data_IF_879580120977
#
_entry.id   IF_879580120977
#
_cell.length_a   1.000
_cell.length_b   1.000
_cell.length_c   1.000
_cell.angle_alpha   90.00
_cell.angle_beta   90.00
_cell.angle_gamma   90.00
#
_symmetry.space_group_name_H-M   'P 1'
#
loop_
_entity.id
_entity.type
_entity.pdbx_description
1 polymer ?
#
# COMPACT_ATOMS: atom_id res chain seq x y z
N UNK A 1 -57.40 -63.57 19.85
CA UNK A 1 -55.96 -63.41 20.64
C UNK A 1 -55.32 -62.37 19.80
N UNK A 2 -55.00 -61.05 20.11
CA UNK A 2 -53.84 -60.55 20.08
C UNK A 2 -52.49 -60.77 19.95
N UNK A 3 -51.97 -60.53 19.15
CA UNK A 3 -50.03 -60.03 19.54
C UNK A 3 -49.59 -59.70 17.93
N UNK A 4 -49.47 -58.55 17.89
CA UNK A 4 -48.67 -57.11 17.70
C UNK A 4 -46.98 -57.16 17.85
N UNK A 5 -46.91 -57.29 16.12
CA UNK A 5 -45.05 -57.60 16.43
C UNK A 5 -44.13 -57.27 15.27
N UNK A 6 -45.44 -55.97 14.76
CA UNK A 6 -44.30 -54.72 13.67
C UNK A 6 -43.23 -54.60 14.46
N UNK A 7 -41.93 -55.23 14.62
CA UNK A 7 -40.53 -54.40 14.80
C UNK A 7 -40.16 -53.28 13.56
N UNK A 8 -40.69 -51.99 13.60
CA UNK A 8 -39.98 -50.86 12.78
C UNK A 8 -38.64 -50.50 13.19
N UNK A 9 -37.97 -51.41 12.34
CA UNK A 9 -36.33 -50.89 12.36
C UNK A 9 -36.12 -49.86 11.81
N UNK A 10 -36.39 -48.68 13.02
CA UNK A 10 -35.96 -47.24 12.36
C UNK A 10 -34.64 -47.14 11.67
N UNK A 11 -35.19 -46.20 10.60
CA UNK A 11 -33.40 -46.38 9.76
C UNK A 11 -32.77 -45.76 10.32
N UNK A 12 -31.55 -46.54 10.55
CA UNK A 12 -30.22 -46.43 11.31
C UNK A 12 -29.92 -44.68 10.92
N UNK A 13 -29.67 -43.70 11.93
CA UNK A 13 -29.45 -42.31 11.70
C UNK A 13 -28.18 -42.06 11.70
N UNK A 14 -27.27 -42.96 11.23
CA UNK A 14 -26.19 -42.71 11.01
C UNK A 14 -25.54 -44.07 9.67
N UNK A 15 -26.05 -43.89 8.63
CA UNK A 15 -25.87 -44.76 7.78
C UNK A 15 -24.53 -44.35 6.59
N UNK A 16 -24.33 -44.89 5.86
CA UNK A 16 -23.72 -44.26 4.87
C UNK A 16 -24.23 -43.09 3.64
N UNK A 17 -25.41 -43.47 3.82
CA UNK A 17 -26.62 -42.92 2.77
C UNK A 17 -26.78 -41.44 3.39
N UNK A 18 -26.29 -41.34 4.82
CA UNK A 18 -26.63 -39.85 5.51
C UNK A 18 -25.76 -38.73 4.89
N UNK A 19 -26.29 -37.36 4.78
CA UNK A 19 -25.69 -35.96 4.17
C UNK A 19 -24.67 -36.65 6.20
N UNK A 20 -24.57 -36.44 7.09
CA UNK A 20 -24.18 -36.27 8.19
C UNK A 20 -22.72 -37.44 8.39
N UNK A 21 -23.08 -38.74 7.81
CA UNK A 21 -22.45 -40.17 7.48
C UNK A 21 -21.40 -39.45 6.48
N UNK A 22 -21.60 -39.33 5.32
CA UNK A 22 -20.66 -38.67 4.71
C UNK A 22 -19.64 -37.59 4.81
N UNK A 23 -19.99 -36.64 5.75
CA UNK A 23 -19.70 -35.29 6.62
C UNK A 23 -18.64 -36.33 7.55
N UNK A 24 -18.77 -37.02 8.01
CA UNK A 24 -17.65 -37.76 9.08
C UNK A 24 -16.98 -38.42 8.13
N UNK A 25 -16.92 -39.05 7.34
CA UNK A 25 -16.59 -40.24 6.23
C UNK A 25 -15.26 -39.37 5.47
N UNK A 26 -15.74 -38.25 5.24
CA UNK A 26 -14.87 -37.22 4.16
C UNK A 26 -13.81 -36.09 5.62
N UNK A 27 -14.32 -36.15 6.46
CA UNK A 27 -13.47 -35.41 7.70
C UNK A 27 -12.27 -36.70 7.87
N UNK A 28 -12.82 -37.82 8.13
CA UNK A 28 -11.55 -38.70 8.47
C UNK A 28 -10.40 -39.23 7.24
N UNK A 29 -10.72 -39.34 6.20
CA UNK A 29 -10.33 -39.35 5.12
C UNK A 29 -9.20 -38.02 4.68
N UNK A 30 -9.82 -36.80 5.05
CA UNK A 30 -9.40 -35.34 5.11
C UNK A 30 -8.19 -35.82 6.02
N UNK A 31 -8.60 -35.80 7.43
CA UNK A 31 -7.61 -35.81 8.26
C UNK A 31 -6.17 -37.09 8.17
N UNK A 32 -6.67 -38.60 7.78
CA UNK A 32 -5.61 -39.03 6.75
C UNK A 32 -4.75 -38.98 5.88
N UNK A 33 -5.19 -38.11 4.77
CA UNK A 33 -4.49 -37.55 3.83
C UNK A 33 -3.78 -36.83 4.00
N UNK A 34 -4.23 -35.25 4.63
CA UNK A 34 -3.65 -34.27 5.93
C UNK A 34 -2.16 -34.76 7.21
N UNK A 35 -2.37 -36.18 7.48
CA UNK A 35 -1.32 -36.72 8.31
C UNK A 35 -0.39 -37.46 7.08
N UNK A 36 -0.49 -38.14 6.04
CA UNK A 36 0.61 -38.85 5.23
C UNK A 36 1.41 -37.61 4.13
N UNK A 37 0.25 -36.55 4.26
CA UNK A 37 1.03 -35.14 3.25
C UNK A 37 1.96 -34.72 4.46
N UNK A 38 1.74 -34.44 5.55
CA UNK A 38 2.78 -33.68 7.11
C UNK A 38 3.85 -34.88 6.77
N UNK A 39 3.43 -35.90 7.52
CA UNK A 39 4.33 -37.15 6.90
C UNK A 39 5.34 -36.36 5.87
N UNK A 40 5.01 -36.80 4.65
CA UNK A 40 6.03 -36.72 3.95
C UNK A 40 6.70 -35.40 3.41
N UNK A 41 5.56 -34.62 4.11
CA UNK A 41 6.38 -33.12 4.06
C UNK A 41 7.83 -32.91 5.07
N UNK A 42 7.53 -33.54 6.28
CA UNK A 42 8.47 -33.48 7.54
C UNK A 42 9.51 -34.65 6.98
N UNK A 43 9.15 -35.63 6.45
CA UNK A 43 10.58 -36.43 5.52
C UNK A 43 11.15 -35.96 4.60
N UNK A 44 10.69 -35.26 3.38
CA UNK A 44 11.09 -34.11 2.85
C UNK A 44 12.41 -32.92 3.04
N UNK A 45 11.45 -32.19 4.23
CA UNK A 45 12.02 -31.29 5.12
C UNK A 45 13.52 -32.20 5.43
N UNK A 46 13.05 -33.04 6.53
CA UNK A 46 14.58 -34.18 6.87
C UNK A 46 15.37 -34.35 6.35
N UNK A 47 15.24 -35.03 5.21
CA UNK A 47 16.02 -35.43 3.98
C UNK A 47 16.96 -33.78 2.89
N UNK A 48 16.20 -32.77 3.11
CA UNK A 48 17.12 -31.54 2.70
C UNK A 48 17.86 -31.10 3.61
N UNK A 49 17.55 -30.94 4.88
CA UNK A 49 18.16 -30.88 6.03
C UNK A 49 19.13 -31.77 5.81
N UNK A 50 18.92 -32.79 6.17
CA UNK A 50 19.85 -33.91 6.39
C UNK A 50 21.24 -34.00 5.24
N UNK A 51 21.13 -33.56 4.44
CA UNK A 51 21.78 -33.32 3.14
C UNK A 51 22.33 -31.60 3.04
N UNK A 52 21.55 -30.53 3.28
CA UNK A 52 22.01 -29.81 3.27
C UNK A 52 23.22 -28.36 4.35
N UNK A 53 22.27 -29.37 6.03
CA UNK A 53 23.20 -28.91 6.87
C UNK A 53 24.26 -29.34 6.71
N UNK A 54 25.02 -30.36 6.32
CA UNK A 54 26.95 -30.87 6.32
C UNK A 54 27.12 -30.17 5.23
N UNK A 55 26.84 -29.91 4.61
CA UNK A 55 27.80 -28.45 2.82
C UNK A 55 27.56 -27.34 3.88
N UNK A 56 26.91 -27.00 4.50
CA UNK A 56 26.19 -25.36 5.08
C UNK A 56 27.11 -25.54 6.40
N UNK A 57 27.83 -26.95 7.15
CA UNK A 57 28.85 -26.78 8.28
C UNK A 57 30.16 -26.83 7.91
N UNK A 58 30.37 -27.18 6.62
CA UNK A 58 31.61 -27.53 6.23
C UNK A 58 31.91 -25.96 5.66
N UNK A 59 30.81 -25.18 4.72
CA UNK A 59 31.02 -24.19 4.35
C UNK A 59 31.25 -22.85 5.66
N UNK A 60 30.45 -22.91 6.76
CA UNK A 60 30.75 -22.70 7.75
C UNK A 60 31.63 -22.44 8.83
N UNK A 61 32.23 -23.81 8.51
CA UNK A 61 33.98 -24.08 9.36
C UNK A 61 34.99 -22.36 8.91
N UNK A 62 35.02 -22.57 10.37
CA UNK A 62 35.90 -20.50 10.68
C UNK A 62 37.07 -20.47 9.96
N UNK A 63 37.84 -21.44 8.82
CA UNK A 63 39.14 -21.25 8.63
C UNK A 63 38.36 -20.80 6.80
N UNK A 64 37.57 -20.14 6.24
CA UNK A 64 37.10 -19.40 5.00
C UNK A 64 36.76 -18.16 5.94
N UNK A 65 37.56 -16.94 6.21
CA UNK A 65 37.08 -15.52 6.75
C UNK A 65 36.30 -15.05 5.81
N UNK A 66 36.47 -14.97 4.22
CA UNK A 66 36.08 -14.43 3.15
C UNK A 66 34.02 -15.36 3.29
N UNK A 67 33.61 -16.36 3.44
CA UNK A 67 32.45 -16.93 3.24
C UNK A 67 31.73 -16.22 4.57
N UNK A 68 32.39 -16.55 5.97
CA UNK A 68 31.57 -15.67 6.95
C UNK A 68 31.51 -13.92 6.69
N UNK A 69 32.61 -13.67 6.17
CA UNK A 69 32.33 -11.88 5.77
C UNK A 69 31.03 -11.70 4.72
N UNK A 70 30.89 -12.95 3.76
CA UNK A 70 29.64 -12.40 2.85
C UNK A 70 28.88 -12.69 3.32
N UNK A 71 28.40 -13.90 4.68
CA UNK A 71 26.72 -13.71 5.02
C UNK A 71 26.71 -12.77 6.04
N UNK A 72 27.63 -12.24 6.73
CA UNK A 72 27.53 -11.42 7.23
C UNK A 72 27.08 -9.94 6.48
N UNK A 73 27.89 -9.61 5.45
CA UNK A 73 27.17 -8.07 4.74
C UNK A 73 25.42 -9.05 4.14
N UNK A 74 25.29 -10.01 3.57
CA UNK A 74 23.71 -10.56 3.01
C UNK A 74 22.57 -10.61 3.80
N UNK A 75 23.23 -10.70 5.65
CA UNK A 75 22.33 -10.35 6.85
C UNK A 75 21.93 -9.30 7.07
N UNK A 76 22.95 -8.07 6.84
CA UNK A 76 23.18 -6.97 7.50
C UNK A 76 22.24 -6.23 6.12
N UNK A 77 22.56 -6.57 4.50
CA UNK A 77 21.50 -6.09 3.57
C UNK A 77 20.14 -6.41 3.86
N UNK A 78 20.11 -7.84 4.54
CA UNK A 78 18.61 -8.22 4.56
C UNK A 78 17.67 -7.18 5.43
N UNK A 79 18.64 -7.37 6.91
CA UNK A 79 18.54 -6.41 7.66
C UNK A 79 17.95 -5.16 7.35
N UNK A 80 18.50 -4.26 6.45
CA UNK A 80 18.60 -3.22 5.97
C UNK A 80 17.27 -3.03 4.97
N UNK A 81 16.84 -4.25 3.86
CA UNK A 81 16.05 -4.24 3.41
C UNK A 81 14.34 -4.26 4.18
N UNK A 82 14.83 -5.07 5.16
CA UNK A 82 13.37 -5.42 6.24
C UNK A 82 12.82 -3.87 6.99
N UNK A 83 13.87 -3.76 7.24
CA UNK A 83 14.32 -2.25 7.80
C UNK A 83 13.24 -1.03 7.53
N UNK A 84 14.06 -0.76 5.75
CA UNK A 84 13.16 -0.01 4.95
C UNK A 84 11.90 -0.75 4.59
N UNK A 85 11.57 -1.82 4.60
CA UNK A 85 10.07 -2.34 4.17
C UNK A 85 9.12 -2.05 5.66
N UNK A 86 9.39 -2.16 6.09
CA UNK A 86 9.08 -1.82 7.98
C UNK A 86 9.04 -0.07 7.83
N UNK A 87 9.91 0.89 7.44
CA UNK A 87 9.73 2.35 7.32
C UNK A 87 8.73 2.84 6.01
N UNK A 88 8.70 1.76 5.59
CA UNK A 88 7.49 2.23 3.73
C UNK A 88 6.12 1.71 4.72
N UNK A 89 6.27 0.43 5.21
CA UNK A 89 4.70 0.23 5.34
C UNK A 89 4.11 1.40 6.77
N UNK A 90 5.44 1.71 7.91
CA UNK A 90 5.03 2.79 9.10
C UNK A 90 4.09 3.87 7.84
N UNK A 91 4.94 4.55 6.91
CA UNK A 91 4.67 5.53 5.87
C UNK A 91 3.26 5.29 5.31
N UNK A 92 3.44 4.35 4.68
CA UNK A 92 1.79 3.82 4.28
C UNK A 92 0.80 4.01 5.31
N UNK A 93 1.19 3.31 6.65
CA UNK A 93 -0.24 3.61 7.86
C UNK A 93 -0.57 5.12 7.96
N UNK A 94 0.53 6.26 8.19
CA UNK A 94 0.56 7.14 8.58
C UNK A 94 -0.26 7.83 7.25
N UNK A 95 0.08 7.86 5.97
CA UNK A 95 -0.82 8.54 5.22
C UNK A 95 -2.01 8.31 5.00
N UNK A 96 -2.73 6.78 5.68
CA UNK A 96 -4.35 6.78 5.46
C UNK A 96 -4.84 6.80 6.63
N UNK A 97 -3.99 7.29 7.67
CA UNK A 97 -4.23 7.77 8.67
C UNK A 97 -5.16 9.35 8.39
N UNK A 98 -3.69 9.74 8.09
CA UNK A 98 -4.10 11.52 7.48
C UNK A 98 -5.46 11.39 7.03
N UNK A 99 -5.33 10.75 5.36
CA UNK A 99 -6.70 10.94 4.58
C UNK A 99 -7.98 10.48 5.43
N UNK A 100 -7.94 9.18 6.48
CA UNK A 100 -9.13 8.89 7.50
C UNK A 100 -9.68 10.19 7.96
N UNK A 101 -8.74 11.17 8.44
CA UNK A 101 -9.07 12.40 9.32
C UNK A 101 -9.46 13.15 8.46
N UNK A 102 -8.80 13.47 7.45
CA UNK A 102 -9.57 14.36 6.34
C UNK A 102 -10.95 14.66 5.50
N UNK A 103 -10.86 13.45 5.37
CA UNK A 103 -12.61 12.15 5.32
C UNK A 103 -13.19 12.84 6.54
N UNK A 104 -13.54 12.71 7.27
CA UNK A 104 -14.18 12.71 8.89
C UNK A 104 -13.74 13.90 9.38
N UNK A 105 -13.34 15.07 8.81
CA UNK A 105 -13.36 15.98 9.80
C UNK A 105 -14.70 16.80 9.85
N UNK A 106 -14.77 17.46 10.95
CA UNK A 106 -15.81 18.33 11.20
C UNK A 106 -16.11 19.95 11.29
N UNK A 107 -14.53 20.30 11.04
CA UNK A 107 -13.95 21.19 10.79
C UNK A 107 -12.62 21.40 10.47
N UNK A 108 -12.80 22.61 9.52
CA UNK A 108 -11.70 22.96 8.07
C UNK A 108 -10.31 22.99 9.16
N UNK A 109 -9.99 23.70 10.84
CA UNK A 109 -9.25 23.39 11.12
C UNK A 109 -8.33 21.87 11.12
N UNK A 110 -9.06 21.45 11.38
CA UNK A 110 -8.73 19.61 11.64
C UNK A 110 -8.44 19.69 10.38
N UNK A 111 -8.98 19.30 9.24
CA UNK A 111 -8.70 19.19 7.90
C UNK A 111 -7.24 19.47 7.47
N UNK A 112 -7.38 21.19 7.63
CA UNK A 112 -6.12 21.53 7.64
C UNK A 112 -5.28 21.11 7.90
N UNK A 113 -4.84 20.82 9.52
CA UNK A 113 -4.03 20.15 9.58
C UNK A 113 -3.22 18.90 9.26
N UNK A 114 -4.42 18.00 8.96
CA UNK A 114 -4.07 16.34 8.17
C UNK A 114 -3.67 16.69 7.33
N UNK A 115 -4.36 17.78 6.41
CA UNK A 115 -3.61 17.67 4.66
C UNK A 115 -2.20 18.25 4.51
N UNK A 116 -1.65 19.62 5.78
CA UNK A 116 -0.37 19.53 5.67
C UNK A 116 0.47 18.60 6.51
N UNK A 117 0.28 17.61 6.91
CA UNK A 117 0.74 16.44 7.53
C UNK A 117 0.87 15.25 6.34
N UNK A 118 0.13 15.19 5.76
CA UNK A 118 -0.23 14.40 4.53
C UNK A 118 0.89 14.98 3.34
N UNK A 119 1.03 16.29 3.24
CA UNK A 119 1.80 16.80 1.89
C UNK A 119 2.92 17.03 2.32
N UNK A 120 3.53 16.82 3.39
CA UNK A 120 4.86 16.93 4.11
C UNK A 120 5.34 15.34 4.17
N UNK A 121 4.54 14.39 3.87
CA UNK A 121 5.28 13.25 4.34
C UNK A 121 5.00 12.29 2.57
N UNK A 122 4.51 13.49 1.28
CA UNK A 122 4.42 13.30 -0.23
C UNK A 122 5.69 13.42 -0.72
N UNK A 123 6.18 12.52 -1.32
CA UNK A 123 7.81 13.16 -2.11
C UNK A 123 7.15 14.07 -2.58
N UNK A 124 8.19 14.90 -2.56
CA UNK A 124 7.85 16.73 -3.30
C UNK A 124 8.45 16.51 -4.11
N UNK A 125 7.84 16.20 -5.27
CA UNK A 125 7.78 16.50 -7.04
C UNK A 125 9.00 17.77 -6.94
N UNK A 126 9.88 18.08 -7.32
CA UNK A 126 10.62 19.16 -7.88
C UNK A 126 9.74 20.12 -9.48
N UNK A 127 9.27 20.77 -8.27
CA UNK A 127 8.19 21.18 -9.53
C UNK A 127 8.92 22.59 -10.43
N UNK A 128 10.11 22.78 -9.95
CA UNK A 128 10.70 23.67 -10.67
C UNK A 128 11.38 22.96 -12.18
N UNK A 129 11.14 21.78 -12.11
CA UNK A 129 11.68 21.24 -13.59
C UNK A 129 10.39 21.21 -14.73
N UNK A 130 9.00 21.89 -14.23
CA UNK A 130 8.08 21.69 -15.23
C UNK A 130 7.45 23.38 -15.69
N UNK A 131 8.09 24.35 -15.25
CA UNK A 131 8.04 25.33 -14.91
C UNK A 131 8.98 26.39 -15.25
N UNK A 132 8.89 27.90 -15.60
CA UNK A 132 10.19 28.77 -15.69
C UNK A 132 9.53 29.45 -14.36
N UNK A 133 10.17 29.30 -13.75
CA UNK A 133 10.34 30.27 -12.19
C UNK A 133 10.55 31.84 -12.11
N UNK A 134 11.79 31.81 -13.05
CA UNK A 134 12.39 33.29 -14.01
C UNK A 134 11.55 34.30 -14.29
N UNK A 135 10.78 33.59 -15.48
CA UNK A 135 9.74 34.06 -16.26
C UNK A 135 9.08 34.39 -15.76
N UNK A 136 7.98 33.93 -14.42
CA UNK A 136 6.84 33.91 -13.98
C UNK A 136 7.43 35.02 -13.25
N UNK A 137 8.67 35.00 -12.21
CA UNK A 137 8.61 36.28 -11.29
C UNK A 137 8.96 37.91 -11.99
N UNK A 138 9.51 37.42 -13.15
CA UNK A 138 9.73 38.48 -14.01
C UNK A 138 8.58 39.16 -14.80
N UNK A 139 7.48 38.23 -14.85
CA UNK A 139 6.44 38.89 -15.48
C UNK A 139 5.17 39.24 -14.39
N UNK A 140 5.65 38.95 -13.60
CA UNK A 140 4.36 39.15 -12.26
C UNK A 140 4.83 40.36 -11.57
N UNK A 141 6.48 40.59 -11.56
CA UNK A 141 7.15 42.32 -11.41
C UNK A 141 6.30 43.37 -12.38
N UNK A 142 6.50 42.56 -13.71
CA UNK A 142 5.96 43.47 -14.72
C UNK A 142 4.60 44.59 -14.42
N UNK A 143 3.57 42.76 -14.18
CA UNK A 143 2.34 43.68 -13.45
C UNK A 143 2.13 44.40 -12.59
N UNK A 144 2.81 43.96 -11.59
CA UNK A 144 3.09 44.88 -10.12
C UNK A 144 3.19 46.21 -10.55
N UNK A 145 4.15 46.80 -11.05
CA UNK A 145 4.58 47.96 -11.79
C UNK A 145 3.68 48.52 -12.61
N UNK A 146 2.86 48.17 -13.93
CA UNK A 146 1.89 48.28 -14.03
C UNK A 146 0.48 48.79 -13.71
N UNK A 147 0.32 47.64 -12.67
CA UNK A 147 -0.65 47.96 -11.58
C UNK A 147 -0.88 49.36 -10.70
N UNK A 148 0.68 49.46 -10.21
CA UNK A 148 1.11 51.13 -9.42
C UNK A 148 0.88 52.10 -10.44
N UNK A 149 1.45 51.67 -11.53
CA UNK A 149 1.10 53.24 -12.75
C UNK A 149 -0.16 53.67 -13.33
N UNK A 150 -1.12 52.31 -12.41
CA UNK A 150 -2.93 53.19 -13.00
C UNK A 150 -3.47 52.55 -14.40
N UNK A 151 -2.70 52.21 -15.01
CA UNK A 151 -3.31 52.22 -16.47
C UNK A 151 -3.88 50.31 -16.83
N UNK A 152 -5.15 50.41 -16.06
CA UNK A 152 -6.11 49.09 -16.44
C UNK A 152 -5.99 48.82 -17.77
N UNK A 153 -5.87 49.55 -19.18
CA UNK A 153 -5.92 48.79 -19.98
C UNK A 153 -4.92 48.29 -20.49
N UNK A 154 -3.45 48.41 -19.82
CA UNK A 154 -2.22 47.91 -20.04
C UNK A 154 -2.00 46.72 -19.47
N UNK A 155 -2.76 46.67 -18.11
CA UNK A 155 -2.53 45.52 -17.65
C UNK A 155 -3.29 44.55 -17.59
N UNK A 156 -4.25 44.91 -18.39
CA UNK A 156 -4.85 43.95 -19.43
C UNK A 156 -4.62 43.31 -20.42
N UNK A 157 -3.71 44.48 -21.30
CA UNK A 157 -2.80 43.71 -22.03
C UNK A 157 -1.55 42.80 -21.85
N UNK A 158 -1.19 42.83 -20.79
CA UNK A 158 -0.32 41.97 -20.66
C UNK A 158 -0.82 40.47 -20.00
N UNK A 159 -1.82 40.99 -19.58
CA UNK A 159 -2.43 39.53 -18.54
C UNK A 159 -3.13 38.51 -20.54
N UNK A 160 -3.66 39.39 -21.27
CA UNK A 160 -3.46 38.43 -22.38
C UNK A 160 -2.55 37.69 -23.08
N UNK A 161 -1.48 38.62 -23.06
CA UNK A 161 -0.31 38.11 -24.08
C UNK A 161 0.32 37.29 -23.33
N UNK A 162 0.55 37.15 -21.56
CA UNK A 162 1.27 36.36 -21.29
C UNK A 162 0.56 35.27 -20.53
N UNK A 163 -0.79 35.46 -19.52
CA UNK A 163 -1.09 34.21 -18.99
C UNK A 163 -2.07 33.20 -19.47
N UNK A 164 -2.89 33.90 -20.68
CA UNK A 164 -3.39 33.33 -21.66
C UNK A 164 -2.74 32.40 -22.85
N UNK A 165 -1.47 32.72 -22.78
CA UNK A 165 -0.77 31.79 -23.44
C UNK A 165 -0.01 30.51 -22.76
N UNK A 166 0.28 30.16 -21.45
CA UNK A 166 0.79 29.25 -21.00
C UNK A 166 1.85 29.88 -20.42
N UNK A 167 2.07 31.20 -19.16
CA UNK A 167 3.31 31.88 -18.96
C UNK A 167 3.93 30.91 -18.44
N UNK A 168 5.26 30.61 -18.69
CA UNK A 168 6.20 29.59 -18.04
C UNK A 168 6.13 27.89 -18.31
N UNK A 169 5.40 28.03 -18.70
CA UNK A 169 4.39 26.42 -18.73
C UNK A 169 3.87 26.73 -17.83
N UNK A 170 2.98 27.50 -16.59
CA UNK A 170 2.29 26.84 -15.52
C UNK A 170 1.18 26.09 -15.69
N UNK A 171 0.24 25.74 -16.93
CA UNK A 171 -0.71 25.02 -17.36
C UNK A 171 0.12 23.62 -18.21
N UNK A 172 1.53 23.22 -17.55
CA UNK A 172 1.71 21.63 -18.07
C UNK A 172 1.29 21.07 -17.07
N UNK A 173 0.07 19.89 -17.74
CA UNK A 173 -0.74 18.87 -17.09
C UNK A 173 0.26 18.10 -16.34
N UNK A 174 1.42 17.82 -16.61
CA UNK A 174 2.05 17.31 -15.26
C UNK A 174 2.62 17.84 -13.84
N UNK A 175 2.00 19.36 -13.83
CA UNK A 175 2.57 19.98 -12.75
C UNK A 175 0.74 19.43 -11.89
N UNK A 176 -0.09 19.14 -12.45
CA UNK A 176 -1.59 19.00 -12.12
C UNK A 176 -1.68 17.18 -11.77
N UNK A 177 -1.06 16.54 -12.45
CA UNK A 177 -1.28 15.34 -11.79
C UNK A 177 -1.39 14.75 -10.46
N UNK A 178 -2.20 14.12 -10.32
CA UNK A 178 -2.11 14.05 -8.38
C UNK A 178 -3.44 15.08 -8.03
N UNK A 179 -3.03 16.25 -8.02
CA UNK A 179 -3.90 17.92 -6.93
C UNK A 179 -4.99 17.22 -7.96
N UNK A 180 -5.59 17.00 -8.58
CA UNK A 180 -7.36 16.84 -8.97
C UNK A 180 -8.01 15.71 -7.90
N UNK A 181 -7.10 15.09 -7.38
CA UNK A 181 -7.68 14.37 -6.24
C UNK A 181 -7.78 14.94 -4.88
N UNK A 182 -7.04 16.12 -5.07
CA UNK A 182 -7.58 16.67 -3.87
C UNK A 182 -8.68 17.70 -3.93
N UNK A 183 -9.09 18.04 -5.34
CA UNK A 183 -10.57 18.78 -5.65
C UNK A 183 -11.55 18.11 -5.54
N UNK A 184 -11.35 16.55 -5.77
CA UNK A 184 -12.34 15.74 -5.35
C UNK A 184 -12.63 15.57 -3.67
N UNK A 185 -11.34 15.41 -2.36
CA UNK A 185 -11.29 15.13 -1.43
C UNK A 185 -11.76 16.53 -1.04
N UNK A 186 -11.48 17.92 -1.18
CA UNK A 186 -12.09 19.36 -0.41
C UNK A 186 -14.04 19.21 -0.76
N UNK A 187 -14.14 18.69 -2.47
CA UNK A 187 -15.50 18.67 -2.78
C UNK A 187 -16.21 18.04 -1.63
N UNK A 188 -15.38 16.31 -1.48
CA UNK A 188 -16.29 14.96 -0.63
C UNK A 188 -16.38 15.73 0.95
N UNK A 189 -15.74 16.87 1.14
CA UNK A 189 -15.61 17.65 2.56
C UNK A 189 -16.95 18.20 2.70
N UNK A 190 -17.39 19.13 1.77
CA UNK A 190 -18.12 20.23 1.38
C UNK A 190 -19.41 19.18 1.41
N UNK A 191 -19.84 18.04 0.52
CA UNK A 191 -21.07 17.50 0.41
C UNK A 191 -21.46 16.55 1.49
N UNK A 192 -20.92 16.48 2.47
CA UNK A 192 -21.46 15.76 3.76
C UNK A 192 -21.89 17.05 4.99
N UNK A 193 -21.49 18.01 4.70
CA UNK A 193 -22.32 19.09 5.44
C UNK A 193 -24.37 19.33 4.92
#
# INVERSE_FOLDING_TARGET
>A
MDESGEASVGAFRIGPSTLLGRGVALRVLLFSSLWRLRARAYAAISRVRSATVPLLASWLHLRNTHGVLLMVVLFALFLRNLSGARSRAALARRRRLCEKVMRHAATYEEWARAAKVLDKMSEQVHEADFYDEELIRSRLEELRRRREDGSLRDVVFCMRGDLMRNLGNMCNPELHKGRLEVIDKVTAFNSFR
#
